data_IF_640829855596
#
_entry.id   IF_640829855596
#
_cell.length_a   1.000
_cell.length_b   1.000
_cell.length_c   1.000
_cell.angle_alpha   90.00
_cell.angle_beta   90.00
_cell.angle_gamma   90.00
#
_symmetry.space_group_name_H-M   'P 1'
#
loop_
_entity.id
_entity.type
_entity.pdbx_description
1 polymer ?
#
# COMPACT_ATOMS: atom_id res chain seq x y z
N UNK A 1 -21.65 0.46 -12.58
CA UNK A 1 -20.57 0.01 -12.92
C UNK A 1 -19.62 1.10 -12.43
N UNK A 2 -19.01 0.82 -11.02
CA UNK A 2 -17.46 1.89 -10.27
C UNK A 2 -16.54 1.83 -11.37
N UNK A 3 -16.11 3.20 -11.77
CA UNK A 3 -14.85 2.98 -12.96
C UNK A 3 -13.67 2.57 -12.39
N UNK A 4 -13.53 2.89 -11.43
CA UNK A 4 -12.12 2.71 -10.53
C UNK A 4 -11.96 1.12 -9.39
N UNK A 5 -12.97 0.34 -9.85
CA UNK A 5 -13.05 -0.82 -8.17
C UNK A 5 -14.22 -2.06 -9.64
N UNK A 6 -13.33 -2.68 -9.13
CA UNK A 6 -13.48 -4.16 -9.68
C UNK A 6 -14.27 -5.03 -8.33
N UNK A 7 -15.47 -6.06 -8.30
CA UNK A 7 -15.38 -6.84 -7.40
C UNK A 7 -14.51 -7.51 -6.88
N UNK A 8 -14.26 -7.98 -5.55
CA UNK A 8 -12.75 -8.77 -5.40
C UNK A 8 -13.42 -10.16 -4.62
N UNK A 9 -12.42 -10.41 -3.50
CA UNK A 9 -12.88 -11.79 -2.57
C UNK A 9 -14.33 -11.52 -1.83
N UNK A 10 -14.77 -12.11 -1.51
CA UNK A 10 -15.64 -11.93 -0.36
C UNK A 10 -16.32 -11.04 -0.07
N UNK A 11 -17.09 -9.95 -1.05
CA UNK A 11 -17.87 -8.75 -1.05
C UNK A 11 -16.83 -8.01 -0.93
N UNK A 12 -15.92 -7.75 -0.77
CA UNK A 12 -14.96 -6.83 -0.89
C UNK A 12 -14.74 -6.04 -2.40
N UNK A 13 -14.26 -4.66 -2.19
CA UNK A 13 -14.04 -4.10 -3.80
C UNK A 13 -12.20 -3.70 -3.76
N UNK A 14 -12.14 -4.26 -4.91
CA UNK A 14 -10.83 -3.93 -5.34
C UNK A 14 -10.06 -2.98 -6.42
N UNK A 15 -8.90 -2.40 -6.08
CA UNK A 15 -8.84 -1.35 -7.34
C UNK A 15 -8.48 -2.09 -8.32
N UNK A 16 -9.05 -1.89 -9.46
CA UNK A 16 -9.29 -2.20 -11.06
C UNK A 16 -7.41 -2.49 -11.31
N UNK A 17 -7.30 -3.20 -11.93
CA UNK A 17 -5.51 -3.11 -12.48
C UNK A 17 -6.20 -2.93 -14.11
N UNK A 18 -5.23 -2.71 -14.74
CA UNK A 18 -4.57 -2.71 -16.52
C UNK A 18 -4.22 -4.31 -16.39
N UNK A 19 -4.41 -4.76 -17.93
CA UNK A 19 -4.21 -6.13 -18.12
C UNK A 19 -2.72 -6.76 -18.07
N UNK A 20 -1.74 -5.86 -17.22
CA UNK A 20 -0.74 -6.14 -17.43
C UNK A 20 -0.47 -6.48 -15.77
N UNK A 21 -1.58 -6.13 -14.89
CA UNK A 21 -1.80 -6.29 -13.60
C UNK A 21 -0.97 -4.98 -13.07
N UNK A 22 -0.84 -3.86 -13.73
CA UNK A 22 -0.26 -2.26 -12.95
C UNK A 22 -1.90 -2.24 -12.43
N UNK A 23 -1.62 -0.97 -11.32
CA UNK A 23 -2.33 -0.58 -10.84
C UNK A 23 -3.18 0.24 -11.85
N UNK A 24 -4.86 0.47 -12.12
CA UNK A 24 -5.17 1.44 -13.11
C UNK A 24 -4.91 3.01 -13.51
N UNK A 25 -4.13 3.88 -11.74
CA UNK A 25 -3.36 4.95 -12.00
C UNK A 25 -2.21 5.02 -12.25
N UNK A 26 -0.93 3.79 -12.72
CA UNK A 26 -0.21 3.99 -13.40
C UNK A 26 -0.16 4.20 -14.89
N UNK A 27 0.70 5.23 -15.54
CA UNK A 27 0.93 5.58 -16.85
C UNK A 27 2.11 4.83 -17.34
N UNK A 28 2.41 4.23 -16.72
CA UNK A 28 4.08 3.40 -17.59
C UNK A 28 4.82 4.40 -17.04
N UNK A 29 4.97 5.15 -16.46
CA UNK A 29 6.12 6.02 -15.70
C UNK A 29 5.99 6.46 -14.64
N UNK A 30 4.89 6.39 -13.75
CA UNK A 30 4.33 7.06 -12.15
C UNK A 30 2.63 6.68 -12.11
N UNK A 31 2.55 6.99 -10.92
CA UNK A 31 1.21 7.78 -10.49
C UNK A 31 0.58 8.39 -10.92
N UNK A 32 -0.43 8.21 -11.33
CA UNK A 32 -1.11 9.56 -11.84
C UNK A 32 -1.77 10.11 -10.92
N UNK A 33 -2.34 9.77 -9.81
CA UNK A 33 -2.57 10.75 -8.78
C UNK A 33 -1.73 10.56 -7.55
N UNK A 34 -0.64 10.98 -7.42
CA UNK A 34 0.66 11.05 -6.46
C UNK A 34 0.51 11.63 -5.27
N UNK A 35 -0.14 12.73 -5.82
CA UNK A 35 -0.32 13.77 -4.32
C UNK A 35 -2.33 13.08 -3.99
N UNK A 36 -2.99 12.62 -4.08
CA UNK A 36 -3.88 11.91 -3.90
C UNK A 36 -4.15 10.49 -3.43
N UNK A 37 -2.55 9.98 -3.36
CA UNK A 37 -2.46 8.42 -2.92
C UNK A 37 -3.27 8.20 -1.69
N UNK A 38 -4.07 6.63 -1.86
CA UNK A 38 -4.53 6.60 -0.64
C UNK A 38 -3.76 6.28 0.14
N UNK A 39 -3.95 6.00 1.61
CA UNK A 39 -3.91 5.50 2.69
C UNK A 39 -2.63 4.35 2.74
N UNK A 40 -2.90 3.51 1.74
CA UNK A 40 -2.47 2.45 1.69
C UNK A 40 -0.96 2.80 0.92
N UNK A 41 -0.83 2.92 -0.22
CA UNK A 41 -0.12 3.64 -0.96
C UNK A 41 0.60 4.52 -0.59
N UNK A 42 0.69 5.41 0.32
CA UNK A 42 1.49 6.33 1.13
C UNK A 42 1.81 5.73 2.77
N UNK A 43 1.46 4.95 2.82
CA UNK A 43 2.39 4.15 4.26
C UNK A 43 3.24 2.92 4.05
N UNK A 44 3.18 2.57 2.54
CA UNK A 44 3.86 1.68 1.88
C UNK A 44 5.58 2.22 1.78
N UNK A 45 6.01 1.34 2.23
CA UNK A 45 6.27 -0.42 2.81
C UNK A 45 5.92 -0.78 4.52
N UNK A 46 5.50 0.57 5.19
CA UNK A 46 5.61 0.25 6.82
C UNK A 46 3.84 0.27 6.96
N UNK A 47 3.27 -1.12 5.98
CA UNK A 47 2.14 -1.97 6.82
C UNK A 47 2.37 -2.86 8.02
N UNK A 48 1.74 -3.06 8.60
CA UNK A 48 1.86 -3.86 10.00
C UNK A 48 1.68 -5.10 9.25
N UNK A 49 1.73 -5.92 8.37
CA UNK A 49 2.02 -7.16 7.83
C UNK A 49 3.69 -7.21 7.67
N UNK A 50 4.19 -6.27 6.87
CA UNK A 50 5.44 -6.68 6.66
C UNK A 50 6.10 -6.21 8.09
N UNK A 51 5.62 -5.56 8.97
CA UNK A 51 6.82 -5.21 10.04
C UNK A 51 6.83 -6.28 10.84
N UNK A 52 6.07 -7.31 11.04
CA UNK A 52 5.56 -8.21 11.71
C UNK A 52 6.81 -9.38 12.02
N UNK A 53 7.57 -8.99 11.59
CA UNK A 53 9.18 -9.66 11.42
C UNK A 53 10.36 -9.49 10.38
N UNK A 54 11.79 -9.49 10.78
CA UNK A 54 12.35 -9.28 9.79
C UNK A 54 12.50 -10.06 9.06
N UNK A 55 12.21 -11.32 8.68
CA UNK A 55 12.01 -11.99 7.56
C UNK A 55 10.92 -11.54 6.53
N UNK A 56 9.60 -10.69 6.94
CA UNK A 56 8.65 -10.25 6.60
C UNK A 56 9.34 -8.84 5.59
N UNK A 57 10.02 -8.12 6.27
CA UNK A 57 10.68 -7.00 5.64
C UNK A 57 11.35 -7.77 4.83
N UNK A 58 12.63 -8.04 5.02
CA UNK A 58 13.26 -9.19 4.05
C UNK A 58 12.55 -9.65 2.68
N UNK A 59 11.36 -10.71 2.50
CA UNK A 59 10.57 -11.00 1.63
C UNK A 59 10.06 -9.40 0.88
N UNK A 60 9.36 -8.79 1.74
CA UNK A 60 9.19 -7.31 1.07
C UNK A 60 9.96 -6.22 0.17
N UNK A 61 11.43 -6.59 0.48
CA UNK A 61 12.18 -5.81 0.29
C UNK A 61 12.92 -6.87 -1.00
N UNK A 62 12.37 -7.66 -1.28
CA UNK A 62 13.09 -8.53 -2.54
C UNK A 62 11.82 -7.99 -3.68
N UNK A 63 10.66 -7.90 -3.49
CA UNK A 63 9.45 -7.58 -4.54
C UNK A 63 9.84 -6.08 -4.67
N UNK A 64 10.07 -5.14 -4.07
CA UNK A 64 10.33 -3.42 -4.19
C UNK A 64 11.35 -2.86 -3.88
N UNK A 65 12.48 -2.76 -4.99
CA UNK A 65 13.38 -2.17 -4.49
C UNK A 65 13.55 -0.81 -4.24
N UNK A 66 12.74 -0.14 -3.91
CA UNK A 66 12.69 1.01 -3.27
C UNK A 66 12.84 1.40 -1.41
N UNK A 67 12.65 -0.26 -0.98
CA UNK A 67 12.86 -0.72 0.41
C UNK A 67 14.08 -0.62 0.46
N UNK A 68 14.34 -0.06 2.10
CA UNK A 68 15.68 0.09 2.16
C UNK A 68 16.38 1.22 1.50
N UNK A 69 15.79 1.94 0.60
CA UNK A 69 16.17 3.45 0.03
C UNK A 69 15.83 4.56 0.01
N UNK A 70 15.83 5.54 0.30
CA UNK A 70 16.12 6.98 0.63
C UNK A 70 16.04 7.53 2.25
N UNK A 71 14.88 7.98 2.55
CA UNK A 71 14.41 8.75 3.92
C UNK A 71 14.50 7.53 4.89
N UNK A 72 15.39 7.74 5.79
CA UNK A 72 15.20 7.49 7.08
C UNK A 72 15.03 7.80 8.34
N UNK A 73 13.58 6.70 8.60
CA UNK A 73 12.17 6.86 9.48
C UNK A 73 12.87 6.82 11.22
N UNK A 74 12.28 7.09 11.93
CA UNK A 74 12.24 6.99 13.42
C UNK A 74 11.33 6.04 13.62
N UNK A 75 11.42 5.41 14.41
CA UNK A 75 10.70 4.24 15.28
C UNK A 75 9.42 4.52 15.15
N UNK A 76 9.22 5.78 15.90
CA UNK A 76 8.28 6.17 16.22
C UNK A 76 7.07 6.83 14.79
N UNK A 77 7.70 7.42 14.13
CA UNK A 77 7.40 8.35 12.44
C UNK A 77 6.69 6.72 11.82
N UNK A 78 7.30 5.45 11.79
CA UNK A 78 7.11 4.00 11.51
C UNK A 78 5.39 3.33 12.05
N UNK A 79 5.62 3.52 13.45
CA UNK A 79 4.61 3.19 14.32
C UNK A 79 3.34 3.71 14.14
N UNK A 80 4.13 5.93 13.97
CA UNK A 80 2.77 6.48 13.16
C UNK A 80 1.86 5.76 12.17
N UNK A 81 2.73 5.64 11.12
CA UNK A 81 1.99 5.18 9.70
C UNK A 81 1.62 3.85 9.49
N UNK A 82 1.91 2.67 10.87
CA UNK A 82 1.48 1.48 10.65
C UNK A 82 0.16 1.60 11.26
N UNK A 83 -0.23 2.36 12.36
CA UNK A 83 -1.35 2.55 13.23
C UNK A 83 -2.26 3.45 12.24
N UNK A 84 -2.37 4.22 11.63
CA UNK A 84 -2.92 4.75 10.44
C UNK A 84 -3.70 3.80 9.86
N UNK A 85 -2.78 2.66 9.10
CA UNK A 85 -3.42 1.60 8.31
C UNK A 85 -4.36 0.26 8.92
N UNK A 86 -4.41 0.26 10.23
CA UNK A 86 -4.79 -0.34 11.13
C UNK A 86 -6.75 0.31 11.00
N UNK A 87 -6.82 1.42 11.26
CA UNK A 87 -7.37 2.54 11.33
C UNK A 87 -8.31 2.75 9.90
N UNK A 88 -8.21 2.09 9.09
CA UNK A 88 -8.66 1.98 7.93
C UNK A 88 -9.71 1.02 7.48
N UNK A 89 -8.91 -0.36 8.39
CA UNK A 89 -8.89 -1.66 7.99
C UNK A 89 -10.29 -1.82 8.67
N UNK A 90 -10.88 -1.39 9.79
CA UNK A 90 -12.47 -1.84 10.59
C UNK A 90 -12.92 -1.20 10.44
N UNK A 91 -14.25 -1.46 10.59
CA UNK A 91 -15.85 -0.42 10.34
C UNK A 91 -15.46 0.06 11.78
N UNK A 92 -15.82 1.01 11.31
CA UNK A 92 -15.91 1.99 13.03
C UNK A 92 -17.40 0.92 13.52
N UNK A 93 -17.50 0.71 14.54
CA UNK A 93 -18.72 0.22 15.71
C UNK A 93 -19.41 1.44 15.64
#
# INVERSE_FOLDING_TARGET
MNKYLDPGHQDQWQLRSHPNGACIFFDGQGCQIYPVRPLQCRTYPFWPEHLKSAYRWKMVARQCPGVNRGRLYSAEEIVQMANQMKKCSMPEE
#
